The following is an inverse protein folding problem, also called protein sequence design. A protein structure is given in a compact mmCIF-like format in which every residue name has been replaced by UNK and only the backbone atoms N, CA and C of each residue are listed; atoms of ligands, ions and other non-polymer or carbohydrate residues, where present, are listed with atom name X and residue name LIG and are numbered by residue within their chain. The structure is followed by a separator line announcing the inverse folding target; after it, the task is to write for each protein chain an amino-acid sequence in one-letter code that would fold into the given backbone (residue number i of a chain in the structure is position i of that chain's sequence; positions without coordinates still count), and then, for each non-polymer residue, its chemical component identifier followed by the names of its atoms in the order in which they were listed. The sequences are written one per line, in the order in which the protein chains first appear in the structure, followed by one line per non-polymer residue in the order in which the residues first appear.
data_IF_715549108085
#
_entry.id   IF_715549108085
#
_cell.length_a   1.000
_cell.length_b   1.000
_cell.length_c   1.000
_cell.angle_alpha   90.00
_cell.angle_beta   90.00
_cell.angle_gamma   90.00
#
_symmetry.space_group_name_H-M   'P 1'
#
loop_
_entity.id
_entity.type
_entity.pdbx_description
1 polymer ?
#
# COMPACT_ATOMS: atom_id res chain seq x y z
N UNK A 1 25.39 -4.28 -23.33
CA UNK A 1 25.09 -4.90 -22.11
C UNK A 1 25.38 -6.33 -22.77
N UNK A 2 25.66 -7.25 -22.24
CA UNK A 2 25.64 -8.71 -22.69
C UNK A 2 24.50 -9.24 -22.36
N UNK A 3 23.88 -9.70 -22.94
CA UNK A 3 22.93 -10.79 -22.41
C UNK A 3 23.27 -11.73 -21.46
N UNK A 4 22.99 -11.75 -20.46
CA UNK A 4 23.53 -12.49 -19.41
C UNK A 4 22.40 -13.42 -19.24
N UNK A 5 22.45 -15.02 -18.87
CA UNK A 5 21.50 -15.78 -18.48
C UNK A 5 21.36 -15.40 -17.08
N UNK A 6 20.21 -15.23 -16.69
CA UNK A 6 19.80 -14.90 -15.32
C UNK A 6 18.62 -15.68 -14.92
N UNK A 7 18.61 -16.30 -13.47
CA UNK A 7 18.25 -17.12 -12.97
C UNK A 7 16.58 -16.71 -12.53
N UNK A 8 16.80 -15.18 -12.20
CA UNK A 8 15.32 -14.96 -12.16
C UNK A 8 15.12 -13.25 -12.99
N UNK A 9 14.20 -12.57 -13.54
CA UNK A 9 13.76 -11.94 -13.83
C UNK A 9 12.75 -11.30 -13.17
N UNK A 10 12.52 -10.22 -12.51
CA UNK A 10 11.79 -9.25 -11.84
C UNK A 10 11.01 -8.21 -12.40
N UNK A 11 9.90 -8.11 -12.91
CA UNK A 11 9.72 -6.50 -13.47
C UNK A 11 8.97 -5.58 -12.89
N UNK A 12 9.42 -4.80 -12.95
CA UNK A 12 8.85 -3.46 -12.30
C UNK A 12 9.41 -3.31 -10.31
N UNK A 13 10.57 -2.35 -10.30
CA UNK A 13 10.76 -2.01 -8.76
C UNK A 13 10.16 -1.85 -7.92
N UNK A 14 8.65 -2.09 -7.56
CA UNK A 14 8.01 -1.81 -6.39
C UNK A 14 7.97 -2.54 -5.56
N UNK A 15 8.32 -2.07 -4.12
CA UNK A 15 8.64 -2.69 -2.83
C UNK A 15 8.13 -4.65 -2.63
N UNK A 16 7.34 -4.80 -3.05
CA UNK A 16 7.25 -6.36 -3.68
C UNK A 16 8.03 -6.76 -4.51
N UNK A 17 8.37 -6.04 -5.18
CA UNK A 17 9.72 -6.82 -6.58
C UNK A 17 10.91 -6.57 -6.30
N UNK A 18 10.95 -5.49 -5.07
CA UNK A 18 12.58 -5.58 -4.60
C UNK A 18 12.82 -6.04 -3.26
N UNK A 19 11.66 -6.59 -2.77
CA UNK A 19 11.34 -7.45 -1.35
C UNK A 19 12.28 -9.29 -2.11
N UNK A 20 11.26 -9.40 -3.38
CA UNK A 20 11.73 -11.05 -3.77
C UNK A 20 12.81 -10.66 -4.26
N UNK A 21 12.97 -9.77 -5.33
CA UNK A 21 14.66 -10.00 -6.23
C UNK A 21 16.12 -9.78 -5.13
N UNK A 22 15.74 -8.74 -3.81
CA UNK A 22 16.73 -9.15 -2.95
C UNK A 22 16.76 -10.34 -2.18
N UNK A 23 15.63 -11.19 -1.87
CA UNK A 23 15.91 -11.88 -1.09
C UNK A 23 16.54 -13.12 -2.17
N UNK A 24 16.46 -13.59 -3.23
CA UNK A 24 16.64 -14.33 -4.33
C UNK A 24 18.12 -14.21 -4.46
N UNK A 25 18.36 -12.66 -5.13
CA UNK A 25 20.02 -12.47 -4.69
C UNK A 25 20.52 -13.12 -3.88
N UNK A 26 19.98 -12.59 -2.81
CA UNK A 26 21.05 -13.33 -1.03
C UNK A 26 21.08 -14.24 -1.28
N UNK A 27 19.88 -15.42 -2.01
CA UNK A 27 20.45 -16.58 -1.72
C UNK A 27 20.74 -17.44 -3.15
N UNK A 28 21.57 -16.49 -3.66
CA UNK A 28 22.68 -16.57 -4.92
C UNK A 28 21.90 -17.10 -5.98
N UNK A 29 20.49 -16.86 -6.59
CA UNK A 29 19.97 -16.43 -7.94
C UNK A 29 20.42 -15.10 -8.20
N UNK A 30 21.24 -15.76 -9.47
CA UNK A 30 21.48 -14.20 -10.54
C UNK A 30 20.07 -13.86 -10.90
N UNK A 31 19.95 -12.60 -10.29
CA UNK A 31 18.88 -11.69 -10.74
C UNK A 31 18.86 -10.13 -11.41
N UNK A 32 17.52 -10.04 -12.46
CA UNK A 32 17.59 -9.39 -12.80
C UNK A 32 16.38 -8.62 -12.74
N UNK A 33 16.22 -7.32 -12.45
CA UNK A 33 14.90 -6.54 -11.85
C UNK A 33 15.43 -5.22 -13.13
N UNK A 34 14.07 -5.09 -13.29
CA UNK A 34 14.02 -4.11 -14.70
C UNK A 34 12.84 -3.26 -14.71
N UNK A 35 13.22 -1.87 -14.90
CA UNK A 35 12.00 -0.75 -14.01
C UNK A 35 11.69 -0.03 -15.37
N UNK A 36 11.01 0.52 -15.90
CA UNK A 36 10.58 1.37 -16.79
C UNK A 36 11.15 2.95 -16.97
N UNK A 37 10.71 3.55 -15.11
CA UNK A 37 11.15 4.78 -14.74
C UNK A 37 12.61 4.47 -14.44
N UNK A 38 13.06 6.16 -14.50
CA UNK A 38 14.37 6.24 -13.93
C UNK A 38 14.27 5.96 -12.17
N UNK A 39 13.34 6.31 -11.49
CA UNK A 39 12.94 5.74 -10.41
C UNK A 39 12.75 4.69 -9.74
N UNK A 40 13.32 4.06 -9.16
CA UNK A 40 13.27 2.31 -8.09
C UNK A 40 11.63 2.98 -6.92
N UNK A 41 11.17 1.89 -6.71
CA UNK A 41 10.78 1.79 -5.89
C UNK A 41 8.95 1.74 -5.78
N UNK A 42 8.40 2.24 -7.08
CA UNK A 42 7.30 2.25 -7.69
C UNK A 42 6.26 3.33 -6.43
N UNK A 43 5.20 2.97 -6.39
CA UNK A 43 4.76 3.89 -5.15
C UNK A 43 4.90 3.94 -3.68
N UNK A 44 6.11 3.09 -3.69
CA UNK A 44 7.02 3.31 -2.13
C UNK A 44 8.09 3.71 -2.76
N UNK A 45 8.37 5.56 -3.54
CA UNK A 45 9.56 6.02 -4.09
C UNK A 45 9.36 7.07 -3.11
N UNK A 46 10.38 7.66 -3.13
CA UNK A 46 10.08 9.45 -3.11
C UNK A 46 10.56 10.72 -4.29
N UNK A 47 9.94 11.38 -4.71
CA UNK A 47 10.08 12.51 -5.42
C UNK A 47 10.56 13.72 -4.92
N UNK A 48 11.43 14.58 -5.65
CA UNK A 48 11.53 15.36 -5.34
C UNK A 48 11.08 16.96 -6.03
N UNK A 49 10.41 17.42 -4.83
CA UNK A 49 9.33 18.71 -5.99
C UNK A 49 9.68 20.24 -5.32
N UNK A 50 10.34 21.20 -5.81
CA UNK A 50 10.48 22.30 -5.04
C UNK A 50 11.62 22.02 -3.88
N UNK A 51 12.39 21.38 -4.04
CA UNK A 51 12.97 21.19 -2.26
C UNK A 51 12.96 20.13 -1.72
N UNK A 52 11.32 19.31 -1.55
CA UNK A 52 10.70 18.69 -0.91
C UNK A 52 10.91 17.51 -1.18
N UNK A 53 11.09 16.29 -0.36
CA UNK A 53 10.84 15.75 -0.53
C UNK A 53 9.60 14.38 0.01
N UNK A 54 9.22 14.23 -1.45
CA UNK A 54 7.34 13.71 -1.32
C UNK A 54 7.72 12.28 -1.50
N UNK A 55 6.78 11.54 -0.62
CA UNK A 55 6.11 10.41 -1.40
C UNK A 55 5.07 9.99 -2.73
N UNK A 56 5.41 9.16 -3.36
CA UNK A 56 4.70 8.65 -4.54
C UNK A 56 3.55 7.76 -4.57
N UNK A 57 3.67 7.48 -3.26
CA UNK A 57 2.16 6.99 -2.76
C UNK A 57 2.05 6.70 -1.13
N UNK A 58 2.42 5.24 -0.78
CA UNK A 58 2.72 4.89 0.66
C UNK A 58 3.54 6.30 1.39
N UNK A 59 3.09 6.81 2.09
CA UNK A 59 3.67 7.89 3.08
C UNK A 59 4.22 7.58 4.37
N UNK A 60 3.22 6.61 5.26
CA UNK A 60 3.97 5.80 6.22
C UNK A 60 3.88 4.81 6.15
N UNK A 61 4.89 3.70 6.72
CA UNK A 61 5.09 1.91 6.43
C UNK A 61 5.15 1.76 7.85
N UNK A 62 4.22 0.44 7.99
CA UNK A 62 4.55 -0.50 8.89
C UNK A 62 5.79 -1.10 9.28
N UNK A 63 6.07 -0.49 10.87
CA UNK A 63 7.56 -1.72 11.25
C UNK A 63 6.67 -2.96 11.36
N UNK A 64 7.49 -3.96 11.11
CA UNK A 64 7.42 -5.46 10.87
C UNK A 64 6.34 -5.86 9.76
N UNK A 65 5.58 -6.86 10.06
CA UNK A 65 5.05 -7.87 9.14
C UNK A 65 5.61 -8.16 7.86
N UNK A 66 6.83 -8.38 7.63
CA UNK A 66 7.40 -8.56 6.13
C UNK A 66 8.65 -7.55 5.96
N UNK A 67 8.19 -6.34 6.22
CA UNK A 67 9.45 -5.37 5.68
C UNK A 67 10.44 -5.69 6.60
N UNK A 68 10.65 -5.69 8.00
CA UNK A 68 11.68 -5.58 8.84
C UNK A 68 12.55 -6.69 8.54
N UNK A 69 11.49 -8.38 8.68
CA UNK A 69 12.29 -9.01 8.17
C UNK A 69 12.70 -9.44 6.99
N UNK A 70 12.07 -9.14 5.65
CA UNK A 70 12.82 -8.85 4.77
C UNK A 70 14.13 -8.24 4.81
N UNK A 71 14.37 -6.89 5.74
CA UNK A 71 15.51 -6.43 5.51
C UNK A 71 16.73 -6.85 6.62
N UNK A 72 16.32 -7.54 7.25
CA UNK A 72 17.20 -8.68 8.73
C UNK A 72 17.69 -10.07 7.46
N UNK A 73 16.81 -10.51 7.24
CA UNK A 73 17.12 -11.41 5.98
C UNK A 73 17.77 -11.09 4.70
N UNK A 74 18.08 -9.94 4.32
CA UNK A 74 18.51 -9.25 3.29
C UNK A 74 20.07 -8.96 4.18
N UNK A 75 20.29 -8.44 5.17
CA UNK A 75 21.48 -8.33 6.04
C UNK A 75 21.53 -6.44 5.86
N UNK A 76 20.27 -5.91 5.31
CA UNK A 76 20.20 -4.21 5.33
C UNK A 76 19.18 -3.81 6.52
N UNK A 77 19.70 -2.42 6.74
CA UNK A 77 19.12 -2.07 7.90
C UNK A 77 17.69 -1.31 6.82
N UNK A 78 16.82 -1.57 7.76
CA UNK A 78 15.29 -0.67 7.71
C UNK A 78 15.57 0.60 8.72
N UNK A 79 15.60 1.57 8.44
CA UNK A 79 15.71 3.19 9.56
C UNK A 79 14.07 3.79 8.93
N UNK A 80 13.48 3.72 10.30
CA UNK A 80 11.86 4.37 10.27
C UNK A 80 11.88 4.90 11.79
N UNK A 81 11.47 6.07 11.66
CA UNK A 81 10.97 6.89 12.72
C UNK A 81 9.31 6.78 13.09
N UNK A 82 9.28 6.40 14.16
CA UNK A 82 7.67 6.25 14.90
C UNK A 82 7.09 7.36 15.03
N UNK A 83 6.06 7.21 15.05
CA UNK A 83 4.67 8.32 15.20
C UNK A 83 4.39 7.93 16.57
N UNK A 84 4.43 9.15 17.31
CA UNK A 84 4.41 8.79 18.70
C UNK A 84 2.84 9.22 19.12
N UNK A 85 2.22 9.83 18.26
CA UNK A 85 1.15 9.99 19.00
C UNK A 85 -0.19 10.13 17.38
N UNK A 86 -1.75 9.64 18.13
CA UNK A 86 -2.11 9.87 17.11
C UNK A 86 -3.32 10.26 17.60
N UNK A 87 -4.15 10.99 16.90
CA UNK A 87 -5.36 11.99 16.54
C UNK A 87 -6.62 11.63 16.14
N UNK A 88 -7.49 11.61 16.71
CA UNK A 88 -9.30 11.87 16.66
C UNK A 88 -9.54 13.53 16.11
N UNK A 89 -9.89 13.85 15.01
CA UNK A 89 -10.78 15.33 14.69
C UNK A 89 -12.10 14.90 14.44
N UNK A 90 -12.95 15.04 15.62
CA UNK A 90 -14.26 14.46 16.07
C UNK A 90 -14.55 15.66 16.27
N UNK A 91 -16.31 16.32 15.27
CA UNK A 91 -16.95 18.09 15.43
C UNK A 91 -16.03 18.83 15.96
N UNK A 92 -14.68 18.85 14.87
CA UNK A 92 -13.68 20.24 15.22
C UNK A 92 -12.70 19.79 16.63
N UNK A 93 -13.10 19.22 16.86
CA UNK A 93 -11.92 18.82 18.43
C UNK A 93 -11.10 17.68 18.39
N UNK A 94 -10.11 17.91 18.89
CA UNK A 94 -8.51 17.12 18.57
C UNK A 94 -9.13 15.90 19.77
N UNK A 95 -8.74 15.12 19.66
CA UNK A 95 -8.89 13.63 20.82
C UNK A 95 -7.47 12.60 20.43
N UNK A 96 -6.48 13.09 21.69
CA UNK A 96 -5.27 12.31 21.47
C UNK A 96 -5.70 10.68 21.84
N UNK A 97 -5.17 9.50 21.33
CA UNK A 97 -5.59 8.48 21.20
C UNK A 97 -4.55 8.00 22.18
N UNK A 98 -4.78 6.55 23.43
CA UNK A 98 -3.54 6.56 23.91
C UNK A 98 -3.13 5.16 22.98
N UNK A 99 -1.41 5.21 23.52
CA UNK A 99 -0.37 4.42 22.68
C UNK A 99 -0.96 3.19 23.12
N UNK A 100 -2.03 2.51 23.33
CA UNK A 100 -1.94 0.88 23.55
C UNK A 100 -3.40 0.72 22.89
N UNK A 101 -3.11 -0.17 22.12
CA UNK A 101 -4.00 -1.50 21.55
C UNK A 101 -4.85 -1.35 20.56
N UNK A 102 -4.76 -1.92 19.23
CA UNK A 102 -6.12 -1.40 18.48
C UNK A 102 -7.27 -1.26 18.93
N UNK A 103 -7.71 -2.39 20.12
CA UNK A 103 -9.23 -2.80 20.75
C UNK A 103 -9.11 -1.73 21.86
N UNK A 104 -7.97 -1.11 22.62
CA UNK A 104 -8.12 -0.36 23.74
C UNK A 104 -8.61 1.05 22.99
N UNK A 105 -7.77 1.34 21.81
CA UNK A 105 -7.95 2.33 21.07
C UNK A 105 -9.85 2.94 20.63
N UNK A 106 -10.29 1.56 20.17
CA UNK A 106 -11.77 1.68 19.48
C UNK A 106 -12.37 1.71 21.07
N UNK A 107 -12.41 0.94 22.04
CA UNK A 107 -13.27 0.82 22.91
C UNK A 107 -13.04 2.38 24.19
N UNK A 108 -12.25 3.28 24.03
CA UNK A 108 -11.92 4.72 23.74
C UNK A 108 -12.33 5.39 23.62
N UNK A 109 -12.25 5.55 21.75
CA UNK A 109 -13.20 6.47 21.18
C UNK A 109 -14.77 5.79 21.36
N UNK A 110 -15.18 4.75 21.55
CA UNK A 110 -16.37 4.40 22.15
C UNK A 110 -16.91 4.83 23.56
N UNK A 111 -15.91 5.29 24.35
CA UNK A 111 -15.89 5.35 25.94
C UNK A 111 -16.33 7.25 25.75
N UNK A 112 -15.79 7.96 24.49
CA UNK A 112 -15.62 8.90 24.79
C UNK A 112 -17.30 9.32 23.78
N UNK A 113 -17.66 8.53 23.35
CA UNK A 113 -19.23 9.14 22.68
C UNK A 113 -20.27 8.54 23.50
N UNK A 114 -21.66 8.93 23.40
CA UNK A 114 -22.74 7.88 24.03
C UNK A 114 -23.41 6.88 23.34
N UNK A 115 -22.46 5.97 23.44
CA UNK A 115 -22.78 4.82 22.47
C UNK A 115 -23.15 3.73 23.18
N UNK A 116 -24.08 2.72 23.29
CA UNK A 116 -24.27 1.55 24.02
C UNK A 116 -22.85 0.79 23.96
N UNK A 117 -22.15 0.84 24.75
CA UNK A 117 -21.10 0.28 24.86
C UNK A 117 -21.06 -1.32 24.89
N UNK A 118 -21.99 -1.72 25.83
CA UNK A 118 -22.52 -3.06 26.01
C UNK A 118 -22.47 -4.19 24.46
N UNK A 119 -23.38 -3.56 23.61
CA UNK A 119 -23.17 -4.18 22.43
C UNK A 119 -22.34 -4.19 21.56
N UNK A 120 -21.97 -3.21 21.37
CA UNK A 120 -21.02 -2.34 20.41
C UNK A 120 -19.72 -3.47 20.52
N UNK A 121 -19.06 -3.49 21.92
CA UNK A 121 -17.69 -4.05 22.46
C UNK A 121 -18.16 -5.35 22.34
N UNK A 122 -19.42 -5.96 22.84
CA UNK A 122 -19.53 -7.43 22.81
C UNK A 122 -19.84 -8.14 21.17
N UNK A 123 -19.61 -7.04 20.53
CA UNK A 123 -19.60 -7.24 18.70
C UNK A 123 -18.36 -7.75 18.33
N UNK A 124 -17.67 -6.58 19.44
CA UNK A 124 -16.29 -6.50 18.26
C UNK A 124 -15.44 -7.73 19.12
N UNK A 125 -15.31 -8.05 20.53
CA UNK A 125 -14.91 -9.20 20.85
C UNK A 125 -15.55 -10.66 20.29
N UNK A 126 -17.03 -10.25 20.05
CA UNK A 126 -17.39 -11.99 18.66
C UNK A 126 -16.73 -11.88 17.68
N UNK A 127 -16.49 -11.01 16.54
CA UNK A 127 -15.70 -10.69 15.86
C UNK A 127 -14.38 -11.74 15.82
N UNK A 128 -13.48 -11.05 16.63
CA UNK A 128 -12.27 -11.05 17.18
C UNK A 128 -12.24 -12.90 17.69
N UNK A 129 -13.18 -13.13 18.33
CA UNK A 129 -13.36 -14.85 18.43
C UNK A 129 -13.62 -15.58 17.34
N UNK A 130 -14.56 -14.52 16.34
CA UNK A 130 -15.13 -15.35 15.37
C UNK A 130 -13.85 -15.29 14.06
N UNK A 131 -13.02 -14.95 14.46
CA UNK A 131 -11.78 -15.03 13.91
C UNK A 131 -10.75 -16.15 13.97
N UNK A 132 -10.38 -16.19 15.17
CA UNK A 132 -9.83 -17.58 15.97
C UNK A 132 -10.70 -18.73 15.81
N UNK A 133 -12.26 -18.55 15.70
CA UNK A 133 -12.65 -20.10 14.83
C UNK A 133 -12.91 -20.03 13.43
N UNK A 134 -12.80 -18.82 12.92
CA UNK A 134 -12.54 -18.87 11.51
C UNK A 134 -11.74 -19.44 10.92
N UNK A 135 -10.13 -19.40 11.64
CA UNK A 135 -9.33 -20.58 10.93
C UNK A 135 -9.61 -21.87 10.40
N UNK A 136 -11.16 -22.75 11.13
CA UNK A 136 -10.86 -23.45 10.26
C UNK A 136 -12.07 -23.19 9.28
N UNK A 137 -13.14 -21.86 9.28
CA UNK A 137 -13.82 -21.40 7.95
C UNK A 137 -13.37 -21.10 6.75
N UNK A 138 -11.46 -21.16 6.91
CA UNK A 138 -10.99 -20.69 5.46
C UNK A 138 -10.92 -21.06 4.36
N UNK A 139 -11.50 -21.94 4.54
CA UNK A 139 -12.13 -22.93 3.16
C UNK A 139 -13.48 -22.09 2.54
N UNK A 140 -14.10 -21.30 3.16
CA UNK A 140 -14.97 -21.12 3.32
C UNK A 140 -15.42 -19.47 2.32
N UNK A 141 -14.23 -18.51 3.06
CA UNK A 141 -13.41 -17.53 2.66
C UNK A 141 -12.88 -17.47 1.18
N UNK A 142 -12.50 -18.75 0.30
CA UNK A 142 -12.24 -18.36 -0.93
C UNK A 142 -12.94 -18.00 -1.86
N UNK A 143 -14.11 -18.10 -1.28
CA UNK A 143 -15.19 -17.33 -2.46
C UNK A 143 -15.42 -15.64 -2.16
N UNK A 144 -14.70 -14.38 -2.26
CA UNK A 144 -15.40 -13.37 -1.47
C UNK A 144 -16.84 -12.83 -2.47
N UNK A 145 -16.59 -13.02 -3.48
CA UNK A 145 -17.89 -12.43 -4.24
C UNK A 145 -19.18 -13.06 -3.45
N UNK A 146 -19.15 -14.55 -2.43
CA UNK A 146 -20.17 -14.62 -1.37
C UNK A 146 -20.51 -13.78 -0.06
N UNK A 147 -19.36 -12.94 0.15
CA UNK A 147 -19.76 -11.35 1.03
C UNK A 147 -20.61 -10.62 1.05
N UNK A 148 -21.83 -10.56 1.12
CA UNK A 148 -22.73 -9.90 1.10
C UNK A 148 -22.77 -8.69 2.14
N UNK A 149 -22.16 -8.60 3.50
CA UNK A 149 -21.96 -7.66 4.36
C UNK A 149 -20.82 -6.81 4.33
N UNK A 150 -21.22 -5.62 4.06
CA UNK A 150 -20.62 -4.34 4.65
C UNK A 150 -20.44 -4.00 5.88
N UNK A 151 -18.92 -3.25 6.08
CA UNK A 151 -18.55 -3.13 7.70
C UNK A 151 -19.55 -2.21 7.55
N UNK A 152 -19.82 -1.78 7.34
CA UNK A 152 -21.33 -0.56 7.77
C UNK A 152 -22.74 -1.31 8.33
N UNK A 153 -22.83 -2.04 7.23
CA UNK A 153 -24.27 -2.90 7.97
C UNK A 153 -24.17 -3.61 9.17
N UNK A 154 -22.63 -4.09 9.19
CA UNK A 154 -22.03 -4.91 10.66
C UNK A 154 -22.16 -3.91 11.38
N UNK A 155 -21.80 -2.70 11.33
CA UNK A 155 -21.69 -1.97 12.77
C UNK A 155 -22.98 -1.62 13.20
N UNK A 156 -23.96 -1.16 11.89
CA UNK A 156 -25.31 -0.83 12.28
C UNK A 156 -26.44 -1.90 12.90
N UNK A 157 -25.82 -3.13 13.26
CA UNK A 157 -25.89 -4.21 14.48
C UNK A 157 -26.09 -3.83 15.03
N UNK A 158 -25.20 -2.74 15.95
CA UNK A 158 -24.33 -2.26 17.12
C UNK A 158 -25.32 -1.28 17.41
N UNK A 159 -24.86 -0.22 16.30
CA UNK A 159 -24.81 1.57 16.51
C UNK A 159 -25.76 1.69 15.34
N UNK A 160 -26.36 2.92 15.67
CA UNK A 160 -26.93 3.97 14.45
C UNK A 160 -25.83 5.10 14.49
N UNK A 161 -25.07 5.49 15.84
CA UNK A 161 -24.52 6.66 16.19
C UNK A 161 -23.50 7.10 14.72
N UNK A 162 -23.81 8.22 13.92
CA UNK A 162 -23.30 8.67 13.17
C UNK A 162 -21.99 8.84 13.21
N UNK A 163 -21.73 9.79 14.20
CA UNK A 163 -20.33 9.82 14.62
C UNK A 163 -19.31 8.50 14.85
N UNK A 164 -20.15 7.54 15.23
CA UNK A 164 -19.03 6.77 15.00
C UNK A 164 -19.02 5.50 13.63
N UNK A 165 -19.86 5.85 13.33
CA UNK A 165 -19.99 5.41 11.72
C UNK A 165 -18.62 6.51 10.78
N UNK A 166 -18.61 7.61 11.12
CA UNK A 166 -17.62 8.49 10.31
C UNK A 166 -16.33 8.04 10.80
N UNK A 167 -16.11 8.27 12.21
CA UNK A 167 -14.45 7.33 12.31
C UNK A 167 -14.49 5.83 11.96
N UNK A 168 -15.20 4.76 11.90
CA UNK A 168 -14.97 3.68 11.49
C UNK A 168 -14.62 4.29 10.09
N UNK A 169 -15.37 4.76 8.99
CA UNK A 169 -15.34 4.65 7.58
C UNK A 169 -14.29 6.09 7.32
N UNK A 170 -13.54 6.34 8.43
CA UNK A 170 -12.04 7.00 7.64
C UNK A 170 -11.23 6.32 8.36
N UNK A 171 -11.39 5.18 9.36
CA UNK A 171 -10.10 4.22 9.30
C UNK A 171 -9.71 3.13 8.15
N UNK A 172 -11.54 3.05 7.46
CA UNK A 172 -11.74 2.42 6.36
C UNK A 172 -10.78 3.03 5.08
N UNK A 173 -11.57 3.76 5.06
CA UNK A 173 -11.29 4.52 3.44
C UNK A 173 -9.59 4.79 3.62
N UNK A 174 -8.84 5.54 5.18
CA UNK A 174 -7.41 5.73 4.77
C UNK A 174 -6.47 4.88 4.78
N UNK A 175 -6.91 3.15 5.56
CA UNK A 175 -6.49 1.99 5.36
C UNK A 175 -6.50 1.12 4.65
N UNK A 176 -7.54 0.82 4.71
CA UNK A 176 -8.12 -0.62 4.18
C UNK A 176 -8.70 0.07 2.71
N UNK A 177 -8.19 1.56 2.21
CA UNK A 177 -8.34 2.15 0.69
C UNK A 177 -10.15 1.52 0.20
N UNK A 178 -11.13 2.01 1.02
CA UNK A 178 -12.07 1.79 0.94
C UNK A 178 -13.78 2.48 2.10
N UNK A 179 -14.62 2.33 1.42
CA UNK A 179 -15.45 3.38 2.22
C UNK A 179 -16.22 1.92 3.14
N UNK A 180 -16.66 2.49 4.63
CA UNK A 180 -17.09 1.52 5.17
C UNK A 180 -18.45 0.82 4.66
N UNK A 181 -19.07 1.31 4.24
CA UNK A 181 -20.02 1.00 3.02
C UNK A 181 -19.92 -0.10 1.41
N UNK A 182 -18.44 0.42 1.35
CA UNK A 182 -17.93 -1.00 0.37
C UNK A 182 -17.28 -1.58 0.73
N UNK A 183 -16.52 -1.93 1.63
CA UNK A 183 -15.52 -2.79 2.43
C UNK A 183 -16.45 -3.76 2.85
N UNK A 184 -16.11 -5.28 2.68
CA UNK A 184 -16.92 -6.26 3.31
C UNK A 184 -16.22 -6.43 4.38
N UNK A 185 -17.29 -6.68 5.67
CA UNK A 185 -16.79 -6.35 7.15
C UNK A 185 -15.87 -7.61 7.56
N UNK A 186 -15.93 -8.76 6.79
CA UNK A 186 -14.04 -9.69 7.13
C UNK A 186 -13.05 -9.72 6.67
N UNK A 187 -12.91 -8.12 5.91
CA UNK A 187 -11.66 -7.55 5.55
C UNK A 187 -10.92 -6.91 6.46
N UNK A 188 -12.13 -6.28 7.32
CA UNK A 188 -11.43 -5.25 8.46
C UNK A 188 -10.78 -5.56 9.85
N UNK A 189 -11.68 -6.60 9.85
CA UNK A 189 -11.14 -7.44 11.68
C UNK A 189 -9.61 -7.92 11.21
N UNK A 190 -9.29 -8.63 9.94
CA UNK A 190 -7.97 -9.08 10.48
C UNK A 190 -7.15 -7.95 10.55
N UNK A 191 -7.01 -6.47 9.80
CA UNK A 191 -6.48 -5.42 9.98
C UNK A 191 -6.23 -5.34 11.59
N UNK A 192 -7.05 -5.33 12.23
CA UNK A 192 -7.19 -5.36 13.92
C UNK A 192 -6.46 -6.06 14.51
N UNK A 193 -6.51 -7.04 14.20
CA UNK A 193 -6.17 -8.33 14.64
C UNK A 193 -4.86 -8.54 14.48
N UNK A 194 -4.19 -8.55 13.25
CA UNK A 194 -3.30 -8.95 12.14
C UNK A 194 -2.04 -7.74 12.99
N UNK A 195 -2.26 -6.77 12.22
CA UNK A 195 -1.75 -5.37 12.25
C UNK A 195 -1.03 -4.58 13.28
N UNK A 196 -2.18 -5.18 14.41
CA UNK A 196 -2.08 -4.11 15.60
C UNK A 196 -2.12 -2.37 15.18
N UNK A 197 -3.57 -2.31 14.96
CA UNK A 197 -3.48 -0.97 13.88
C UNK A 197 -2.34 -0.20 13.89
N UNK A 198 -2.68 1.46 14.02
CA UNK A 198 -1.70 2.26 13.96
C UNK A 198 -0.33 2.35 14.53
N UNK A 199 -0.30 1.49 15.03
CA UNK A 199 0.84 1.67 16.12
C UNK A 199 2.02 1.56 15.99
N UNK A 200 2.54 0.47 14.95
CA UNK A 200 3.87 0.10 14.41
C UNK A 200 4.12 1.03 12.79
N UNK A 201 3.25 2.41 13.07
CA UNK A 201 3.88 3.37 11.66
C UNK A 201 4.22 4.43 12.22
N UNK A 202 4.94 4.42 11.30
CA UNK A 202 6.11 5.94 10.71
C UNK A 202 6.48 6.18 9.90
N UNK A 203 7.32 7.06 9.74
CA UNK A 203 8.36 7.70 8.09
C UNK A 203 9.71 7.28 7.95
N UNK A 204 10.33 6.85 7.22
CA UNK A 204 11.80 6.51 6.75
C UNK A 204 12.17 8.51 6.74
N UNK A 205 13.58 8.33 7.52
CA UNK A 205 14.19 9.99 7.58
C UNK A 205 14.27 10.37 6.46
N UNK A 206 15.00 9.58 5.65
CA UNK A 206 15.53 10.36 4.29
C UNK A 206 14.57 9.78 3.03
N UNK A 207 13.02 9.12 3.28
CA UNK A 207 12.20 9.27 2.31
C UNK A 207 12.09 7.61 1.86
N UNK A 208 11.08 6.91 1.48
CA UNK A 208 11.25 5.68 1.03
C UNK A 208 11.88 5.55 0.08
N UNK A 209 12.02 5.87 -0.78
CA UNK A 209 13.35 5.90 -2.18
C UNK A 209 14.47 5.38 -1.45
N UNK A 210 15.22 6.09 -0.83
CA UNK A 210 16.29 5.43 0.20
C UNK A 210 16.26 4.14 0.52
N UNK A 211 15.22 3.84 1.14
CA UNK A 211 15.18 2.64 1.52
C UNK A 211 15.03 1.44 0.65
N UNK A 212 14.04 1.89 -0.53
CA UNK A 212 14.19 0.95 -1.72
C UNK A 212 15.10 0.62 -2.24
N UNK A 213 16.17 1.95 -2.09
CA UNK A 213 17.63 1.96 -2.69
C UNK A 213 18.42 0.51 -2.01
N UNK A 214 17.97 0.43 -0.80
CA UNK A 214 18.92 -0.96 -0.11
C UNK A 214 18.52 -1.86 -0.51
N UNK A 215 17.54 -1.87 -0.77
CA UNK A 215 16.91 -3.59 -1.78
C UNK A 215 17.68 -3.45 -2.74
N UNK A 216 17.38 -2.62 -3.65
CA UNK A 216 17.78 -3.03 -4.91
C UNK A 216 19.27 -2.68 -4.73
N UNK A 217 20.47 -2.29 -3.99
CA UNK A 217 21.80 -2.41 -3.19
C UNK A 217 22.14 -4.53 -3.06
N UNK A 218 21.42 -4.53 -2.34
CA UNK A 218 21.27 -6.51 -2.50
C UNK A 218 21.35 -6.74 -3.92
N UNK A 219 19.70 -6.78 -4.13
CA UNK A 219 20.11 -7.07 -5.66
C UNK A 219 21.59 -7.31 -6.52
N UNK A 220 21.86 -5.71 -7.23
CA UNK A 220 23.58 -5.62 -7.73
C UNK A 220 24.36 -6.32 -6.98
N UNK A 221 24.45 -7.23 -5.41
CA UNK A 221 25.70 -8.05 -5.19
C UNK A 221 25.55 -9.61 -6.09
N UNK A 222 24.56 -9.81 -6.71
CA UNK A 222 24.37 -10.88 -7.07
C UNK A 222 23.42 -11.08 -8.49
N UNK A 223 23.74 -9.58 -9.72
CA UNK A 223 22.63 -9.51 -10.56
C UNK A 223 22.76 -8.04 -10.68
N UNK A 224 21.83 -7.57 -11.45
CA UNK A 224 21.30 -6.47 -11.84
C UNK A 224 20.46 -5.39 -12.07
N UNK A 225 20.39 -4.15 -11.91
CA UNK A 225 19.26 -3.37 -11.84
C UNK A 225 19.26 -2.27 -13.24
N UNK A 226 18.24 -2.76 -14.10
CA UNK A 226 17.80 -1.88 -15.07
C UNK A 226 17.14 -0.64 -14.71
N UNK A 227 16.92 0.52 -14.58
CA UNK A 227 15.97 1.72 -14.99
C UNK A 227 16.04 1.81 -16.18
N UNK A 228 15.02 2.90 -16.64
CA UNK A 228 14.27 3.12 -18.50
C UNK A 228 14.49 2.05 -18.81
N UNK A 229 14.58 1.04 -18.35
CA UNK A 229 13.87 -0.41 -19.21
C UNK A 229 12.65 -1.24 -18.94
N UNK A 230 11.56 -0.54 -19.88
CA UNK A 230 10.75 -1.03 -19.55
C UNK A 230 10.52 -2.53 -19.87
N UNK A 231 10.07 -3.66 -19.70
CA UNK A 231 9.57 -5.00 -20.26
C UNK A 231 8.51 -4.62 -21.27
N UNK A 232 8.64 -5.09 -22.55
CA UNK A 232 7.74 -5.31 -23.74
C UNK A 232 7.06 -6.09 -23.89
N UNK A 233 7.19 -7.22 -23.43
CA UNK A 233 6.81 -8.88 -23.39
C UNK A 233 7.53 -9.32 -22.25
N UNK A 234 6.67 -10.33 -21.68
CA UNK A 234 6.90 -11.90 -21.20
C UNK A 234 7.37 -12.79 -22.19
N UNK A 235 7.98 -14.11 -22.16
CA UNK A 235 7.93 -15.00 -23.58
C UNK A 235 7.51 -16.16 -22.94
N UNK A 236 6.51 -16.37 -23.61
CA UNK A 236 5.79 -17.66 -22.96
C UNK A 236 6.26 -18.99 -24.40
N UNK A 237 6.55 -20.03 -23.78
CA UNK A 237 7.15 -20.83 -24.73
C UNK A 237 6.15 -22.12 -23.85
N UNK A 238 5.53 -22.89 -25.01
CA UNK A 238 4.76 -24.16 -24.17
C UNK A 238 3.63 -24.18 -23.12
N UNK A 239 3.47 -23.16 -22.70
CA UNK A 239 2.78 -22.45 -21.22
C UNK A 239 3.68 -22.16 -20.51
N UNK A 240 5.02 -22.29 -20.47
CA UNK A 240 6.10 -21.70 -19.87
C UNK A 240 7.09 -20.15 -19.77
N UNK A 241 6.62 -19.29 -18.83
CA UNK A 241 7.55 -18.22 -19.02
C UNK A 241 9.15 -18.52 -19.21
N UNK A 242 10.08 -17.85 -20.15
CA UNK A 242 11.64 -18.08 -20.49
C UNK A 242 12.09 -17.25 -20.25
N UNK A 243 11.96 -15.99 -20.34
CA UNK A 243 12.27 -14.81 -20.36
C UNK A 243 11.16 -13.34 -20.59
N UNK A 244 11.99 -12.36 -20.74
CA UNK A 244 11.15 -10.91 -20.82
C UNK A 244 12.03 -10.28 -22.34
N UNK A 245 11.16 -9.74 -23.10
CA UNK A 245 11.62 -8.49 -24.18
C UNK A 245 11.70 -7.42 -23.05
N UNK A 246 13.31 -6.75 -23.23
CA UNK A 246 13.39 -5.36 -22.89
C UNK A 246 13.26 -4.21 -23.56
N UNK A 247 13.28 -3.16 -23.29
CA UNK A 247 13.90 -1.72 -24.39
C UNK A 247 14.48 -1.10 -23.38
N UNK A 248 15.76 -0.75 -23.86
CA UNK A 248 16.21 0.43 -24.02
C UNK A 248 17.39 1.40 -24.69
N UNK A 249 16.26 2.29 -24.72
CA UNK A 249 16.28 3.88 -25.94
C UNK A 249 15.42 2.76 -26.82
N UNK A 250 16.31 2.67 -27.91
CA UNK A 250 15.55 2.14 -29.63
C UNK A 250 15.83 0.99 -29.65
N UNK A 251 16.94 0.09 -28.72
CA UNK A 251 17.11 -1.53 -28.44
C UNK A 251 16.17 -2.15 -27.94
N UNK A 252 15.46 -3.49 -28.44
CA UNK A 252 15.12 -4.43 -27.67
C UNK A 252 15.75 -5.65 -27.74
N UNK A 253 15.75 -6.29 -26.49
CA UNK A 253 17.05 -7.42 -26.00
C UNK A 253 15.76 -8.28 -25.63
N UNK A 254 16.03 -9.69 -26.18
CA UNK A 254 15.63 -11.10 -25.16
C UNK A 254 16.61 -11.26 -24.03
N UNK A 255 16.09 -11.35 -23.13
CA UNK A 255 16.87 -11.44 -21.38
C UNK A 255 16.06 -13.28 -20.86
N UNK A 256 16.54 -14.07 -21.33
CA UNK A 256 16.53 -15.66 -20.73
C UNK A 256 16.80 -15.67 -19.65
N UNK A 257 15.31 -16.67 -18.57
CA UNK A 257 15.49 -16.25 -17.32
C UNK A 257 14.80 -17.91 -17.15
N UNK A 258 15.02 -18.81 -15.83
CA UNK A 258 14.45 -19.69 -15.73
C UNK A 258 12.80 -18.92 -14.83
N UNK A 259 13.07 -18.49 -13.99
CA UNK A 259 11.84 -17.90 -13.55
C UNK A 259 11.34 -16.04 -14.42
N UNK A 260 10.36 -15.77 -14.27
CA UNK A 260 10.01 -14.43 -14.00
C UNK A 260 8.85 -14.28 -13.39
N UNK A 261 9.24 -13.17 -12.25
CA UNK A 261 8.38 -12.42 -11.51
C UNK A 261 7.79 -11.23 -11.62
N UNK A 262 6.56 -10.68 -11.79
CA UNK A 262 5.98 -9.82 -12.20
C UNK A 262 5.20 -8.84 -11.00
N UNK A 263 5.79 -7.70 -10.66
CA UNK A 263 5.55 -6.28 -10.22
C UNK A 263 4.67 -5.44 -10.61
N UNK A 264 4.14 -5.54 -12.14
CA UNK A 264 3.55 -4.54 -12.68
C UNK A 264 2.08 -4.84 -12.69
N UNK A 265 1.30 -5.76 -11.73
CA UNK A 265 0.53 -5.92 -11.91
C UNK A 265 -0.13 -7.16 -12.37
N UNK A 266 -1.22 -7.58 -11.98
CA UNK A 266 -1.97 -8.78 -12.83
C UNK A 266 -2.68 -8.31 -14.24
N UNK A 267 -3.03 -7.19 -14.68
CA UNK A 267 -3.50 -6.60 -15.99
C UNK A 267 -2.41 -7.07 -16.79
N UNK A 268 -1.48 -5.71 -16.45
CA UNK A 268 -0.17 -5.75 -17.11
C UNK A 268 0.95 -7.00 -17.15
N UNK A 269 0.63 -7.95 -16.38
CA UNK A 269 1.51 -9.14 -16.26
C UNK A 269 0.94 -9.99 -18.07
N UNK A 270 -0.95 -10.07 -17.69
CA UNK A 270 -1.57 -10.56 -18.55
C UNK A 270 -1.29 -9.93 -19.87
N UNK A 271 -1.13 -8.58 -20.34
CA UNK A 271 -0.85 -7.92 -21.64
C UNK A 271 0.38 -8.41 -22.16
N UNK A 272 1.50 -8.74 -21.26
CA UNK A 272 2.78 -8.61 -20.93
C UNK A 272 2.49 -9.76 -21.72
N UNK A 273 2.25 -10.82 -21.27
CA UNK A 273 2.48 -12.48 -21.35
C UNK A 273 1.61 -12.57 -22.47
N UNK A 274 0.70 -12.07 -22.53
CA UNK A 274 -0.57 -12.54 -23.64
C UNK A 274 -1.64 -13.36 -23.07
N UNK A 275 -2.80 -12.54 -23.61
CA UNK A 275 -4.01 -13.04 -22.56
C UNK A 275 -4.35 -14.29 -23.04
N UNK A 276 -3.88 -15.04 -24.08
CA UNK A 276 -4.33 -16.63 -24.86
C UNK A 276 -3.51 -17.70 -24.26
N UNK A 277 -2.67 -16.94 -22.83
CA UNK A 277 -1.81 -17.89 -22.01
C UNK A 277 -2.85 -18.36 -20.91
N UNK A 278 -3.38 -17.53 -20.58
CA UNK A 278 -4.20 -17.23 -19.18
C UNK A 278 -5.88 -18.25 -19.75
N UNK A 279 -6.26 -19.07 -18.09
CA UNK A 279 -7.50 -19.57 -18.49
C UNK A 279 -8.54 -18.73 -18.29
N UNK A 280 -9.76 -18.65 -18.74
CA UNK A 280 -11.00 -17.75 -18.51
C UNK A 280 -11.05 -17.31 -16.81
N UNK A 281 -11.07 -18.51 -16.11
CA UNK A 281 -11.25 -18.78 -14.82
C UNK A 281 -10.51 -17.68 -14.29
N UNK A 282 -8.94 -17.33 -14.85
CA UNK A 282 -8.17 -16.88 -14.05
C UNK A 282 -8.13 -15.47 -14.29
N UNK A 283 -9.07 -15.29 -15.62
CA UNK A 283 -9.14 -13.46 -16.24
C UNK A 283 -10.41 -13.37 -15.79
N UNK A 284 -11.63 -14.23 -15.27
CA UNK A 284 -12.47 -14.09 -14.91
C UNK A 284 -12.78 -13.66 -13.34
N UNK A 285 -11.80 -14.15 -12.16
CA UNK A 285 -11.19 -13.88 -10.79
C UNK A 285 -10.65 -12.12 -10.99
N UNK A 286 -9.51 -12.45 -12.00
CA UNK A 286 -8.91 -10.87 -12.29
C UNK A 286 -10.21 -9.84 -12.91
N UNK A 287 -10.94 -9.98 -13.47
CA UNK A 287 -12.15 -8.91 -13.27
C UNK A 287 -12.94 -8.84 -12.36
N UNK A 288 -13.21 -10.15 -10.99
CA UNK A 288 -13.97 -9.70 -9.81
C UNK A 288 -13.38 -9.13 -8.93
N UNK A 289 -11.95 -9.46 -8.71
CA UNK A 289 -11.19 -8.83 -7.59
C UNK A 289 -10.40 -7.80 -7.49
N UNK A 290 -9.86 -7.43 -8.50
CA UNK A 290 -8.82 -6.31 -7.99
C UNK A 290 -9.88 -5.48 -9.27
N UNK A 291 -10.05 -4.45 -7.91
CA UNK A 291 -10.75 -3.06 -7.19
C UNK A 291 -9.68 -2.06 -6.97
N UNK A 292 -9.29 -1.14 -8.62
CA UNK A 292 -8.14 -0.41 -8.54
C UNK A 292 -9.00 0.63 -7.57
N UNK A 293 -8.34 1.74 -6.24
CA UNK A 293 -9.23 2.85 -5.94
C UNK A 293 -8.97 4.30 -6.01
N UNK A 294 -9.19 5.09 -6.54
CA UNK A 294 -8.81 6.91 -6.79
C UNK A 294 -8.49 7.39 -5.67
N UNK A 295 -7.70 7.99 -5.74
CA UNK A 295 -6.96 8.86 -4.56
C UNK A 295 -6.28 10.26 -4.72
N UNK A 296 -6.85 11.11 -3.93
CA UNK A 296 -5.84 12.59 -3.88
C UNK A 296 -5.06 12.36 -2.99
N UNK A 297 -3.69 12.42 -3.86
CA UNK A 297 -2.44 12.94 -2.49
C UNK A 297 -2.08 14.55 -2.58
N UNK A 298 -2.28 14.89 -1.19
CA UNK A 298 -2.33 16.70 -1.63
C UNK A 298 -1.31 16.99 -0.18
N UNK A 299 -0.56 17.80 -1.05
CA UNK A 299 0.63 17.97 -0.12
C UNK A 299 0.55 19.53 0.10
N UNK A 300 0.89 20.18 1.58
CA UNK A 300 1.16 21.47 2.10
C UNK A 300 2.16 21.85 2.63
N UNK A 301 2.98 22.64 1.91
CA UNK A 301 4.39 23.54 2.23
C UNK A 301 3.69 25.10 3.60
N UNK A 302 4.08 25.16 4.39
CA UNK A 302 4.46 26.75 5.45
C UNK A 302 5.90 26.55 5.72
N UNK A 303 6.12 28.00 6.49
CA UNK A 303 6.74 28.39 7.23
C UNK A 303 6.84 28.50 8.77
N UNK A 304 6.06 27.84 9.22
CA UNK A 304 5.95 27.25 10.47
C UNK A 304 4.62 26.24 10.35
N UNK A 305 4.80 24.73 11.58
CA UNK A 305 4.23 23.77 11.80
C UNK A 305 2.31 24.23 11.59
N UNK A 306 1.56 24.02 10.63
CA UNK A 306 0.30 24.04 10.91
C UNK A 306 -0.71 23.26 11.82
N UNK A 307 -0.03 21.89 12.02
CA UNK A 307 -0.93 21.21 12.78
C UNK A 307 0.03 19.83 13.23
N UNK A 308 0.05 19.68 14.20
CA UNK A 308 -0.15 20.01 15.31
C UNK A 308 0.56 21.87 15.64
N UNK A 309 0.11 22.35 16.46
CA UNK A 309 1.25 24.21 16.20
C UNK A 309 2.24 23.94 16.73
N UNK A 310 2.89 22.98 17.46
CA UNK A 310 3.62 22.55 18.89
C UNK A 310 5.02 22.24 17.87
N UNK A 311 4.59 21.52 16.77
CA UNK A 311 5.59 21.23 15.91
C UNK A 311 5.73 19.65 16.26
N UNK A 312 5.03 18.49 16.93
CA UNK A 312 5.05 17.40 17.73
C UNK A 312 4.52 16.70 16.52
N UNK A 313 5.41 15.61 16.51
CA UNK A 313 5.37 14.12 15.86
C UNK A 313 3.78 13.58 15.91
N UNK A 314 2.91 13.62 14.75
CA UNK A 314 1.60 12.52 14.93
C UNK A 314 0.82 12.78 13.99
N UNK A 315 -0.26 12.07 14.17
CA UNK A 315 -1.04 11.65 12.60
C UNK A 315 -2.47 11.84 13.07
N UNK A 316 -3.01 12.91 12.15
CA UNK A 316 -4.67 12.82 12.44
C UNK A 316 -5.56 12.12 11.71
N UNK A 317 -6.71 11.54 12.28
CA UNK A 317 -7.95 10.53 11.49
C UNK A 317 -8.71 11.73 11.53
N UNK A 318 -9.55 11.93 10.53
CA UNK A 318 -10.50 12.87 10.04
C UNK A 318 -12.29 12.91 9.72
N UNK A 319 -12.60 12.04 11.39
CA UNK A 319 -14.09 12.26 11.03
C UNK A 319 -14.98 13.43 9.64
N UNK A 320 -15.87 12.79 9.67
CA UNK A 320 -16.96 13.72 9.24
C UNK A 320 -16.32 15.24 8.10
N UNK A 321 -15.41 14.84 7.55
CA UNK A 321 -14.81 15.68 6.42
C UNK A 321 -15.45 15.20 4.73
N UNK A 322 -15.41 16.17 4.06
CA UNK A 322 -15.60 15.70 2.85
C UNK A 322 -14.82 14.72 1.99
N UNK A 323 -13.34 14.65 2.06
CA UNK A 323 -12.34 14.01 1.42
C UNK A 323 -11.60 13.95 2.10
N UNK A 324 -10.30 15.10 2.85
CA UNK A 324 -9.31 14.69 3.48
C UNK A 324 -9.73 13.53 4.74
N UNK A 325 -8.97 12.32 4.81
CA UNK A 325 -9.49 11.12 5.82
C UNK A 325 -8.23 11.31 6.86
N UNK A 326 -6.74 11.80 6.53
CA UNK A 326 -5.77 12.23 7.74
C UNK A 326 -4.99 12.91 6.92
N UNK A 327 -4.34 13.52 8.07
CA UNK A 327 -3.10 14.25 8.01
C UNK A 327 -1.97 13.84 8.61
N UNK A 328 -0.81 14.09 8.21
CA UNK A 328 0.64 13.63 8.67
C UNK A 328 1.87 15.00 8.38
N UNK A 329 2.23 15.62 9.42
CA UNK A 329 2.85 16.68 9.43
C UNK A 329 4.45 15.89 9.18
N UNK A 330 4.72 15.51 7.83
CA UNK A 330 5.97 14.46 7.95
C UNK A 330 7.26 15.35 7.97
N UNK A 331 7.62 16.70 8.13
CA UNK A 331 8.34 17.39 8.40
C UNK A 331 8.55 17.29 10.07
N UNK A 332 8.05 17.12 10.50
CA UNK A 332 7.96 17.20 12.44
C UNK A 332 8.36 15.76 12.76
N UNK A 333 8.05 14.46 11.75
CA UNK A 333 8.71 13.26 11.48
C UNK A 333 9.55 13.12 11.26
N UNK A 334 9.96 13.48 9.99
CA UNK A 334 10.95 13.31 9.09
C UNK A 334 11.74 14.92 8.67
N UNK A 335 12.59 15.47 9.51
CA UNK A 335 12.65 17.06 9.13
C UNK A 335 13.30 17.00 7.73
N UNK A 336 13.78 16.16 7.84
CA UNK A 336 14.52 16.01 5.96
C UNK A 336 14.01 15.54 4.78
N UNK A 337 12.27 15.77 5.09
CA UNK A 337 11.84 15.87 3.65
C UNK A 337 11.68 17.47 3.32
N UNK A 338 11.72 18.29 4.44
CA UNK A 338 11.55 19.83 3.85
C UNK A 338 12.64 20.38 4.01
N UNK A 339 12.67 21.46 3.37
CA UNK A 339 13.89 22.55 3.10
C UNK A 339 14.14 23.26 4.57
N UNK A 340 15.47 23.25 4.71
CA UNK A 340 15.49 24.47 6.39
C UNK A 340 14.71 25.78 6.54
N UNK A 341 14.11 25.54 7.41
CA UNK A 341 12.95 26.28 7.98
C UNK A 341 11.40 26.47 7.23
N UNK A 342 11.45 25.72 6.37
CA UNK A 342 10.12 24.79 6.07
C UNK A 342 9.78 23.63 6.14
N UNK A 343 8.64 23.21 6.42
CA UNK A 343 7.15 22.57 6.48
C UNK A 343 6.78 21.93 5.57
N UNK A 344 6.18 20.78 5.69
CA UNK A 344 5.41 19.80 5.02
C UNK A 344 4.34 18.69 5.66
N UNK A 345 3.45 18.83 5.15
CA UNK A 345 2.07 18.32 5.59
C UNK A 345 1.59 17.74 4.53
N UNK A 346 1.20 16.26 4.97
CA UNK A 346 0.64 14.77 3.92
C UNK A 346 -0.89 15.27 4.29
N UNK A 347 -1.66 14.99 3.30
CA UNK A 347 -3.12 15.04 3.85
C UNK A 347 -3.82 13.82 2.61
N UNK A 348 -4.40 12.74 3.03
CA UNK A 348 -5.04 11.64 2.30
C UNK A 348 -6.19 11.87 1.83
N UNK A 349 -6.57 12.14 0.74
CA UNK A 349 -8.29 12.63 0.27
C UNK A 349 -8.91 11.12 -0.52
N UNK A 350 -10.04 11.10 0.46
CA UNK A 350 -10.52 9.80 -0.77
C UNK A 350 -12.04 9.69 -1.05
N UNK A 351 -11.99 9.44 -2.59
CA UNK A 351 -13.73 10.34 -3.07
C UNK A 351 -14.77 9.20 -2.27
N UNK A 352 -15.74 9.73 -2.69
CA UNK A 352 -16.87 9.05 -1.87
C UNK A 352 -17.42 7.67 -2.31
N UNK A 353 -16.73 7.33 -3.32
CA UNK A 353 -16.46 5.71 -3.93
C UNK A 353 -15.47 5.55 -4.31
N UNK A 354 -14.81 3.92 -4.39
CA UNK A 354 -13.60 3.40 -4.64
C UNK A 354 -14.21 2.76 -6.02
N UNK A 355 -15.28 2.39 -6.17
CA UNK A 355 -16.01 1.37 -7.17
C UNK A 355 -15.97 2.34 -8.74
N UNK A 356 -16.11 3.75 -8.55
CA UNK A 356 -16.41 4.23 -9.74
C UNK A 356 -15.60 5.24 -10.31
N UNK A 357 -15.32 5.56 -11.58
CA UNK A 357 -13.88 6.91 -12.16
C UNK A 357 -14.65 8.36 -10.89
N UNK A 358 -13.38 8.58 -10.62
CA UNK A 358 -13.54 9.89 -9.83
C UNK A 358 -14.04 11.19 -10.73
N UNK A 359 -14.52 11.66 -10.43
CA UNK A 359 -14.41 13.29 -11.09
C UNK A 359 -13.10 13.72 -10.78
N UNK A 360 -11.92 14.45 -11.17
CA UNK A 360 -10.85 14.95 -10.76
C UNK A 360 -10.89 16.15 -10.00
N UNK A 361 -11.32 17.35 -10.98
CA UNK A 361 -11.43 18.50 -10.49
C UNK A 361 -12.79 18.87 -9.58
N UNK A 362 -13.83 18.24 -9.11
CA UNK A 362 -14.35 18.15 -8.04
C UNK A 362 -13.91 17.69 -6.58
N UNK A 363 -13.09 16.55 -7.31
CA UNK A 363 -12.55 15.99 -5.95
C UNK A 363 -11.41 16.90 -5.45
N UNK A 364 -10.48 17.68 -6.37
CA UNK A 364 -9.54 18.22 -5.94
C UNK A 364 -10.00 19.42 -5.32
N UNK A 365 -11.19 20.03 -6.22
CA UNK A 365 -11.78 21.05 -5.15
C UNK A 365 -12.65 20.93 -3.56
N UNK A 366 -13.12 20.01 -3.84
CA UNK A 366 -13.71 18.89 -1.86
C UNK A 366 -12.05 19.09 -0.98
N UNK A 367 -11.24 18.41 -1.80
CA UNK A 367 -9.73 18.55 -1.08
C UNK A 367 -9.29 19.91 -0.41
N UNK A 368 -9.40 20.62 -1.34
CA UNK A 368 -8.95 22.12 -1.22
C UNK A 368 -9.57 23.13 -0.11
N UNK A 369 -11.26 22.48 -0.30
CA UNK A 369 -11.92 23.05 0.96
C UNK A 369 -12.06 22.45 2.26
N UNK A 370 -11.46 21.04 2.18
CA UNK A 370 -10.95 20.35 3.57
C UNK A 370 -9.80 21.13 4.15
N UNK A 371 -8.85 21.53 3.58
CA UNK A 371 -7.62 21.37 3.49
C UNK A 371 -7.77 23.16 4.26
N UNK A 372 -8.10 23.95 3.83
CA UNK A 372 -8.79 25.30 4.31
C UNK A 372 -9.28 25.30 5.53
N UNK A 373 -10.48 24.64 5.55
CA UNK A 373 -11.11 24.27 7.19
C UNK A 373 -10.40 23.42 8.72
N UNK A 374 -9.30 22.75 7.64
CA UNK A 374 -8.99 22.17 8.75
C UNK A 374 -7.56 22.68 9.54
N UNK A 375 -7.10 23.56 8.36
CA UNK A 375 -5.44 24.34 8.87
C UNK A 375 -6.01 25.62 8.64
N UNK A 376 -6.37 26.38 9.51
CA UNK A 376 -7.12 28.12 9.68
C UNK A 376 -5.58 28.80 9.20
N UNK A 377 -4.31 28.12 9.64
CA UNK A 377 -3.09 28.96 9.50
C UNK A 377 -2.65 28.32 7.81
N UNK A 378 -3.30 28.08 7.14
CA UNK A 378 -3.07 27.79 5.42
C UNK A 378 -2.29 29.17 4.59
N UNK A 379 -3.71 29.66 4.81
CA UNK A 379 -4.17 31.04 3.93
C UNK A 379 -2.80 32.19 4.40
N UNK A 380 -2.47 31.66 5.73
CA UNK A 380 -1.27 32.95 5.73
C UNK A 380 0.23 32.59 6.03
N UNK A 381 0.14 31.41 6.38
CA UNK A 381 1.81 30.36 6.99
C UNK A 381 2.07 29.84 5.64
N UNK A 382 0.94 29.54 4.54
CA UNK A 382 1.37 28.45 3.89
C UNK A 382 0.55 28.37 2.32
N UNK A 383 1.48 27.26 1.56
CA UNK A 383 0.48 27.11 0.68
C UNK A 383 0.49 25.31 0.14
N UNK A 384 -1.12 25.22 -0.66
CA UNK A 384 -0.61 24.19 -1.45
C UNK A 384 0.44 23.81 -2.28
N UNK A 385 1.20 23.07 -1.96
CA UNK A 385 2.73 22.65 -3.02
C UNK A 385 2.20 22.15 -4.06
N UNK A 386 1.10 20.87 -3.66
CA UNK A 386 1.10 19.99 -4.87
C UNK A 386 -0.47 19.02 -4.63
N UNK A 387 -0.87 18.53 -5.59
CA UNK A 387 -2.29 18.04 -5.05
C UNK A 387 -2.22 16.97 -6.55
N UNK A 388 -2.34 15.65 -5.95
CA UNK A 388 -2.14 14.86 -7.38
C UNK A 388 -3.02 13.56 -7.48
N UNK A 389 -4.40 13.40 -8.19
CA UNK A 389 -5.40 12.84 -8.36
C UNK A 389 -4.81 11.70 -9.04
N UNK A 390 -5.18 10.19 -8.73
CA UNK A 390 -5.02 8.83 -9.01
C UNK A 390 -6.47 8.23 -9.19
N UNK A 391 -7.02 8.44 -10.47
CA UNK A 391 -8.26 7.90 -11.40
C UNK A 391 -7.84 6.41 -11.14
N UNK A 392 -8.95 5.12 -11.56
CA UNK A 392 -8.97 3.81 -11.41
C UNK A 392 -8.13 3.53 -12.62
N UNK A 393 -7.99 4.06 -13.63
CA UNK A 393 -7.17 3.99 -14.95
C UNK A 393 -5.71 4.40 -14.52
N UNK A 394 -5.54 5.31 -13.86
CA UNK A 394 -3.86 5.45 -13.52
C UNK A 394 -2.98 4.65 -13.29
N UNK A 395 -1.97 4.33 -14.22
CA UNK A 395 -1.02 3.06 -13.73
C UNK A 395 -0.66 2.59 -12.50
N UNK A 396 -0.53 3.56 -11.85
CA UNK A 396 0.02 3.83 -9.98
C UNK A 396 -0.88 3.60 -9.59
N UNK A 397 -2.30 3.32 -9.65
CA UNK A 397 -3.76 3.18 -8.70
C UNK A 397 -2.94 1.96 -8.14
N UNK A 398 -3.41 1.91 -6.83
CA UNK A 398 -3.36 0.89 -5.78
C UNK A 398 -4.68 0.24 -6.20
N UNK A 399 -4.25 -1.09 -5.66
CA UNK A 399 -5.29 -2.08 -5.62
C UNK A 399 -5.55 -2.77 -4.49
N UNK A 400 -7.39 -2.64 -4.52
CA UNK A 400 -7.68 -2.70 -3.43
C UNK A 400 -7.37 -4.41 -2.67
N UNK A 401 -7.22 -4.00 -1.01
CA UNK A 401 -6.71 -5.38 -0.58
C UNK A 401 -7.60 -6.57 -0.25
N UNK A 402 -9.07 -6.01 -0.64
CA UNK A 402 -10.09 -7.20 0.10
C UNK A 402 -10.41 -8.87 -0.60
N UNK A 403 -9.54 -8.36 -1.80
CA UNK A 403 -9.46 -9.86 -3.28
C UNK A 403 -8.49 -10.11 -3.62
N UNK A 404 -6.95 -10.68 -2.58
CA UNK A 404 -6.04 -10.63 -3.64
C UNK A 404 -6.45 -11.42 -4.94
N UNK A 405 -5.25 -11.45 -5.63
CA UNK A 405 -5.20 -12.35 -6.93
C UNK A 405 -3.74 -13.64 -6.20
N UNK A 406 -4.06 -14.65 -7.00
CA UNK A 406 -2.76 -15.58 -6.63
C UNK A 406 -1.37 -15.02 -6.96
N UNK A 407 -0.70 -15.88 -6.39
CA UNK A 407 0.85 -15.24 -6.66
C UNK A 407 1.41 -16.05 -7.72
N UNK A 408 0.84 -17.18 -7.78
CA UNK A 408 1.25 -18.19 -9.39
C UNK A 408 0.32 -17.97 -10.44
N UNK A 409 0.71 -18.04 -11.39
CA UNK A 409 -0.29 -17.73 -12.33
C UNK A 409 -0.91 -19.14 -13.51
N UNK A 410 -1.80 -19.15 -14.28
CA UNK A 410 -1.73 -20.34 -14.98
C UNK A 410 -0.46 -20.31 -16.17
N UNK A 411 0.78 -19.56 -16.34
CA UNK A 411 1.62 -19.74 -16.78
C UNK A 411 2.92 -20.34 -16.28
N UNK A 412 3.14 -21.08 -16.20
CA UNK A 412 4.76 -21.68 -15.31
C UNK A 412 5.88 -21.09 -15.26
N UNK A 413 6.22 -20.66 -14.54
CA UNK A 413 6.95 -20.02 -13.75
C UNK A 413 7.18 -18.40 -14.11
N UNK A 414 5.76 -17.82 -13.79
CA UNK A 414 5.38 -16.69 -13.58
C UNK A 414 4.45 -16.58 -12.84
N UNK A 415 5.28 -15.93 -12.11
CA UNK A 415 4.57 -14.78 -10.33
C UNK A 415 4.78 -13.58 -10.69
N UNK A 416 3.14 -13.61 -10.02
CA UNK A 416 2.94 -11.83 -9.61
C UNK A 416 3.09 -11.72 -8.29
N UNK A 417 3.53 -10.21 -7.89
CA UNK A 417 4.20 -9.69 -6.36
C UNK A 417 3.29 -8.50 -6.46
N UNK A 418 3.18 -7.74 -5.35
CA UNK A 418 2.54 -6.50 -4.98
C UNK A 418 1.42 -6.81 -4.34
N UNK A 419 0.65 -5.22 -4.31
CA UNK A 419 -0.79 -5.23 -3.84
C UNK A 419 -1.62 -5.57 -3.79
N UNK A 420 -1.80 -5.99 -5.22
CA UNK A 420 -3.03 -7.04 -5.75
C UNK A 420 -2.79 -8.33 -5.32
N UNK A 421 -2.27 -8.61 -4.75
CA UNK A 421 -1.36 -10.08 -4.56
C UNK A 421 -2.24 -10.84 -3.24
N UNK A 422 -2.30 -9.52 -1.89
CA UNK A 422 -2.72 -9.38 -0.66
C UNK A 422 -3.69 -10.58 -0.28
N UNK A 423 -3.35 -10.92 1.08
CA UNK A 423 -4.44 -11.79 1.73
C UNK A 423 -5.39 -10.90 2.74
N UNK A 424 -6.59 -11.39 3.21
CA UNK A 424 -7.59 -10.31 3.31
C UNK A 424 -7.43 -9.52 4.72
N UNK A 425 -7.48 -8.36 4.73
CA UNK A 425 -6.68 -7.81 5.44
C UNK A 425 -5.77 -7.27 5.89
N UNK A 426 -4.48 -7.39 4.95
CA UNK A 426 -3.35 -6.95 4.94
C UNK A 426 -3.15 -5.87 3.75
N UNK A 427 -2.87 -5.18 4.20
CA UNK A 427 -2.67 -3.59 3.51
C UNK A 427 -1.85 -3.21 2.73
N UNK A 428 -1.73 -2.67 1.76
CA UNK A 428 -0.41 -1.61 1.10
C UNK A 428 1.06 -2.30 1.37
N UNK A 429 1.92 -1.43 1.67
CA UNK A 429 3.29 -1.83 1.40
C UNK A 429 4.03 -3.15 1.76
N UNK A 430 3.41 -3.32 3.46
CA UNK A 430 3.34 -4.29 4.25
C UNK A 430 3.12 -5.83 3.25
N UNK A 431 2.11 -5.90 3.06
CA UNK A 431 1.52 -6.89 2.32
C UNK A 431 2.54 -7.16 0.73
N UNK A 432 2.37 -6.17 0.12
CA UNK A 432 2.54 -6.19 -0.97
C UNK A 432 4.71 -6.72 -1.12
N UNK A 433 5.34 -6.50 0.03
CA UNK A 433 6.78 -6.74 0.50
C UNK A 433 6.21 -8.80 0.74
N UNK A 434 5.49 -9.04 1.50
CA UNK A 434 4.95 -9.98 1.94
C UNK A 434 4.95 -11.04 1.00
N UNK A 435 4.05 -10.46 -0.15
CA UNK A 435 3.81 -11.31 -1.62
C UNK A 435 5.23 -11.76 -2.22
N UNK A 436 6.08 -10.43 -2.32
CA UNK A 436 7.68 -10.47 -2.51
C UNK A 436 8.03 -12.16 -2.24
N UNK A 437 7.88 -11.84 -0.73
CA UNK A 437 8.35 -12.94 0.41
C UNK A 437 8.33 -14.40 -0.18
N UNK A 438 6.59 -14.64 -0.17
CA UNK A 438 6.21 -16.20 -0.48
C UNK A 438 6.58 -16.23 -2.09
N UNK A 439 6.84 -15.18 -3.09
CA UNK A 439 7.33 -15.55 -4.18
C UNK A 439 8.24 -16.10 -4.14
N UNK A 440 9.57 -15.32 -3.14
CA UNK A 440 11.27 -15.78 -3.43
C UNK A 440 11.11 -17.34 -2.60
N UNK A 441 9.95 -17.48 -1.56
CA UNK A 441 9.97 -18.91 -1.30
C UNK A 441 9.03 -20.21 -1.53
N UNK A 442 8.49 -19.47 -3.08
CA UNK A 442 7.81 -20.25 -4.11
C UNK A 442 9.58 -20.94 -4.97
N UNK A 443 9.95 -20.09 -5.61
CA UNK A 443 10.95 -19.89 -6.32
C UNK A 443 12.06 -20.53 -5.63
N UNK A 444 12.56 -20.89 -4.41
CA UNK A 444 13.55 -21.18 -3.51
C UNK A 444 13.15 -22.66 -3.24
N UNK A 445 12.31 -23.22 -3.48
CA UNK A 445 11.43 -24.73 -3.36
C UNK A 445 11.15 -25.68 -4.71
N UNK A 446 11.21 -24.89 -5.69
CA UNK A 446 11.51 -24.87 -7.11
C UNK A 446 12.41 -25.08 -7.73
N UNK A 447 13.70 -24.20 -7.99
CA UNK A 447 14.34 -24.23 -8.80
C UNK A 447 15.74 -23.92 -8.29
N UNK A 448 16.52 -24.25 -8.52
CA UNK A 448 18.09 -24.04 -8.06
C UNK A 448 19.12 -22.93 -8.55
N UNK A 449 20.08 -21.82 -8.04
CA UNK A 449 20.18 -21.00 -8.82
C UNK A 449 21.56 -21.74 -9.33
N UNK A 450 21.89 -21.03 -10.49
CA UNK A 450 22.67 -21.40 -11.78
C UNK A 450 22.21 -22.53 -12.55
N UNK A 451 21.40 -23.52 -12.59
CA UNK A 451 20.72 -24.11 -12.98
C UNK A 451 20.54 -24.03 -15.08
#
# INVERSE_FOLDING_TARGET
MQPGKYDVVVIGSGIGGLGAGALLAKRGYRTLMVEQTSRIGGRCATEEYQGFKLPTGAVALHKGLGITETYQEVGAEFDITMVPRLFYRIGGKDYEMPSKGSLTMLLEIVNKMEVDRTKLVGGLIKAAAGEKIMGAFRKSIAEPEKQTMTFRDWLLQYTDNEVAHDIFDTICATIECGHSYEIPAAAVFPWFTKMGGLREVGLTPHGNGFEMEKLAKVIRTNGDVWTDCPATKIVVEKGKASGVLVRKGDSETKVSSQVVISNAGPRKTVELAGANNFSEDYMRIMRLRLRPHPVVLAFVASDRPLWPEDGSAAIMMLAGTRRVTSIIPMSSIAPECAPPGQHVLFAYASPKSYCVRMNEEEELRQTELDLRELLPGLNKYGRILKMEPRNIDHDDTATNAWFGMPIETPVKNLYNVGDAMLPLGVVGATGAIDSGRRAAEIVRKGFKPGA
#
